data_IF_759190252014
#
_entry.id   IF_759190252014
#
_cell.length_a   1.000
_cell.length_b   1.000
_cell.length_c   1.000
_cell.angle_alpha   90.00
_cell.angle_beta   90.00
_cell.angle_gamma   90.00
#
_symmetry.space_group_name_H-M   'P 1'
#
loop_
_entity.id
_entity.type
_entity.pdbx_description
1 polymer ?
#
# COMPACT_ATOMS: atom_id res chain seq x y z
N UNK A 1 -46.63 1.00 8.00
CA UNK A 1 -46.01 0.12 7.18
C UNK A 1 -45.06 0.94 6.66
N UNK A 2 -43.54 0.63 7.07
CA UNK A 2 -42.69 1.42 5.72
C UNK A 2 -41.17 1.02 6.02
N UNK A 3 -40.76 -0.04 6.36
CA UNK A 3 -39.70 -0.74 6.31
C UNK A 3 -39.14 -1.98 5.91
N UNK A 4 -39.12 -1.76 4.53
CA UNK A 4 -38.49 -2.95 3.33
C UNK A 4 -37.84 -1.64 2.24
N UNK A 5 -37.72 -0.75 2.58
CA UNK A 5 -36.99 -0.58 1.57
C UNK A 5 -35.40 0.35 1.77
N UNK A 6 -34.49 0.27 3.10
CA UNK A 6 -33.25 0.48 3.43
C UNK A 6 -32.31 -0.74 3.10
N UNK A 7 -32.60 -1.36 3.37
CA UNK A 7 -31.83 -2.69 2.83
C UNK A 7 -31.08 -3.05 1.95
N UNK A 8 -31.94 -3.10 1.14
CA UNK A 8 -31.25 -2.93 -0.88
C UNK A 8 -30.13 -2.20 -0.99
N UNK A 9 -30.12 -0.94 -0.44
CA UNK A 9 -29.30 0.26 -0.41
C UNK A 9 -27.42 -0.40 -0.29
N UNK A 10 -27.85 -0.64 1.17
CA UNK A 10 -26.44 -1.27 1.66
C UNK A 10 -25.72 -2.36 1.27
N UNK A 11 -25.97 -3.10 0.25
CA UNK A 11 -25.38 -4.62 -0.23
C UNK A 11 -24.84 -4.04 -1.34
N UNK A 12 -24.70 -3.19 -2.13
CA UNK A 12 -23.67 -2.59 -2.94
C UNK A 12 -22.63 -1.56 -2.82
N UNK A 13 -22.52 -1.24 -1.49
CA UNK A 13 -21.21 -0.34 -1.25
C UNK A 13 -20.13 -0.79 -1.36
N UNK A 14 -19.49 -0.63 -2.27
CA UNK A 14 -17.89 -1.14 -2.12
C UNK A 14 -16.70 -0.19 -0.97
N UNK A 15 -16.23 -1.02 -0.09
CA UNK A 15 -15.61 -0.71 0.88
C UNK A 15 -14.78 1.01 0.64
N UNK A 16 -14.43 0.89 -0.65
CA UNK A 16 -13.43 2.07 -1.00
C UNK A 16 -14.56 3.42 -0.76
N UNK A 17 -15.62 3.43 -1.10
CA UNK A 17 -16.87 4.23 -1.02
C UNK A 17 -17.54 4.90 0.29
N UNK A 18 -17.49 3.66 1.40
CA UNK A 18 -17.60 3.52 3.01
C UNK A 18 -16.94 4.49 3.37
N UNK A 19 -17.94 5.09 4.54
CA UNK A 19 -16.78 6.26 5.32
C UNK A 19 -15.93 5.44 6.14
N UNK A 20 -15.25 4.35 6.61
CA UNK A 20 -14.34 3.36 6.74
C UNK A 20 -13.18 3.14 5.78
N UNK A 21 -13.78 2.86 4.57
CA UNK A 21 -12.77 2.99 3.59
C UNK A 21 -11.92 4.13 3.06
N UNK A 22 -13.06 5.32 3.12
CA UNK A 22 -12.64 6.83 3.02
C UNK A 22 -11.59 6.70 3.99
N UNK A 23 -12.18 6.47 5.10
CA UNK A 23 -10.95 6.96 6.30
C UNK A 23 -10.02 5.98 6.27
N UNK A 24 -9.92 5.42 5.77
CA UNK A 24 -8.15 4.13 5.57
C UNK A 24 -8.01 4.54 4.50
N UNK A 25 -8.37 5.34 3.11
CA UNK A 25 -7.67 6.31 2.43
C UNK A 25 -7.26 7.15 2.61
N UNK A 26 -7.70 8.22 2.99
CA UNK A 26 -7.69 9.33 3.69
C UNK A 26 -6.19 9.01 4.88
N UNK A 27 -6.26 8.37 5.46
CA UNK A 27 -5.08 7.95 6.54
C UNK A 27 -4.08 7.52 6.06
N UNK A 28 -4.13 6.81 4.99
CA UNK A 28 -3.15 6.01 4.19
C UNK A 28 -2.42 7.17 3.28
N UNK A 29 -2.89 8.27 2.39
CA UNK A 29 -2.90 9.44 1.77
C UNK A 29 -2.18 10.43 2.84
N UNK A 30 -2.65 10.98 3.96
CA UNK A 30 -1.83 11.36 4.87
C UNK A 30 -0.52 11.24 5.20
N UNK A 31 -0.04 9.69 5.41
CA UNK A 31 1.23 9.45 5.37
C UNK A 31 2.39 9.22 4.01
N UNK A 32 1.47 9.69 3.18
CA UNK A 32 2.23 9.76 1.94
C UNK A 32 3.53 10.92 1.64
N UNK A 33 3.16 12.47 2.64
CA UNK A 33 4.04 13.15 2.47
C UNK A 33 4.95 12.97 3.73
N UNK A 34 4.77 12.59 4.81
CA UNK A 34 6.12 11.66 5.41
C UNK A 34 7.14 11.02 4.90
N UNK A 35 6.68 10.06 3.69
CA UNK A 35 6.91 9.13 3.16
C UNK A 35 8.04 9.49 2.28
N UNK A 36 7.61 10.67 1.48
CA UNK A 36 8.31 11.47 0.14
C UNK A 36 9.14 12.11 0.93
N UNK A 37 9.33 12.70 2.30
CA UNK A 37 9.97 13.32 3.06
C UNK A 37 11.26 12.48 3.22
N UNK A 38 11.16 11.78 4.11
CA UNK A 38 11.99 10.53 4.14
C UNK A 38 12.72 10.24 3.37
N UNK A 39 12.30 9.86 2.26
CA UNK A 39 12.33 9.07 0.67
C UNK A 39 13.87 10.32 -0.11
N UNK A 40 12.91 11.23 -0.05
CA UNK A 40 13.89 12.59 -0.79
C UNK A 40 15.15 12.85 0.11
N UNK A 41 15.01 13.11 0.82
CA UNK A 41 16.76 12.74 2.25
C UNK A 41 17.32 11.42 1.83
N UNK A 42 16.38 10.75 1.86
CA UNK A 42 17.62 9.13 1.73
C UNK A 42 17.58 9.37 0.19
N UNK A 43 17.44 9.69 -0.64
CA UNK A 43 17.77 9.73 -2.12
C UNK A 43 19.02 10.77 -2.14
N UNK A 44 19.15 12.02 -1.77
CA UNK A 44 19.96 12.73 -1.54
C UNK A 44 20.88 12.21 -0.56
N UNK A 45 21.41 11.34 0.35
CA UNK A 45 22.48 11.16 0.99
C UNK A 45 22.82 9.82 0.52
N UNK A 46 21.84 9.08 -0.35
CA UNK A 46 22.75 8.24 -1.88
C UNK A 46 23.16 8.30 -2.33
N UNK A 47 23.02 9.44 -2.87
CA UNK A 47 23.42 10.05 -4.31
C UNK A 47 25.35 10.80 -3.70
N UNK A 48 24.80 11.70 -2.19
CA UNK A 48 26.54 11.85 -1.70
C UNK A 48 27.08 10.99 -1.41
N UNK A 49 26.56 9.72 -0.76
CA UNK A 49 27.54 8.50 0.07
C UNK A 49 28.05 7.99 -1.41
N UNK A 50 27.74 7.84 -2.44
CA UNK A 50 28.48 7.41 -3.51
C UNK A 50 29.73 8.22 -4.52
N UNK A 51 29.55 9.38 -3.75
CA UNK A 51 30.25 10.87 -4.45
C UNK A 51 31.79 10.92 -3.42
N UNK A 52 31.35 10.25 -2.31
CA UNK A 52 32.48 10.63 -1.05
C UNK A 52 33.44 9.59 -1.56
N UNK A 53 35.07 10.15 -1.44
CA UNK A 53 36.01 9.18 -1.24
C UNK A 53 35.94 8.34 0.06
N UNK A 54 36.60 7.44 0.18
CA UNK A 54 36.78 6.56 1.66
C UNK A 54 37.39 6.96 2.55
N UNK A 55 36.58 7.47 3.37
CA UNK A 55 37.57 7.94 4.71
C UNK A 55 36.35 7.65 6.12
N UNK A 56 36.64 7.88 7.13
CA UNK A 56 36.16 7.08 8.38
C UNK A 56 34.78 8.49 8.79
N UNK A 57 34.24 9.62 8.50
CA UNK A 57 33.05 10.24 7.97
C UNK A 57 32.45 9.55 7.08
N UNK A 58 32.99 8.96 6.20
CA UNK A 58 32.40 8.09 4.58
C UNK A 58 31.37 7.07 5.03
N UNK A 59 31.98 6.31 6.11
CA UNK A 59 31.46 5.51 6.73
C UNK A 59 30.49 5.60 7.69
N UNK A 60 30.49 6.88 8.12
CA UNK A 60 29.35 6.85 9.32
C UNK A 60 28.37 7.71 8.34
N UNK A 61 28.40 8.38 7.28
CA UNK A 61 27.67 8.74 6.52
C UNK A 61 27.06 7.51 5.30
N UNK A 62 27.40 6.57 5.50
CA UNK A 62 26.91 5.26 5.02
C UNK A 62 26.11 4.45 5.86
N UNK A 63 26.38 4.46 7.37
CA UNK A 63 25.58 4.17 8.21
C UNK A 63 23.77 5.01 8.49
N UNK A 64 24.69 6.30 8.33
CA UNK A 64 23.05 6.94 8.21
C UNK A 64 22.32 7.47 7.07
N UNK A 65 22.95 7.00 5.91
CA UNK A 65 21.83 6.34 5.04
C UNK A 65 21.19 5.29 5.04
N UNK A 66 22.31 4.05 5.63
CA UNK A 66 21.40 2.50 5.38
C UNK A 66 19.88 2.91 6.79
N UNK A 67 20.10 3.79 7.57
CA UNK A 67 19.18 3.79 8.92
C UNK A 67 18.51 4.36 8.14
N UNK A 68 18.63 5.73 6.80
CA UNK A 68 16.76 6.65 6.65
C UNK A 68 16.52 5.09 5.52
N UNK A 69 17.34 4.43 5.18
CA UNK A 69 16.74 3.34 3.95
C UNK A 69 15.97 2.67 5.05
N UNK A 70 16.40 1.95 6.26
CA UNK A 70 15.41 1.45 7.11
C UNK A 70 14.25 1.72 7.51
N UNK A 71 13.96 3.19 7.71
CA UNK A 71 13.25 3.76 8.18
C UNK A 71 11.99 4.23 6.85
N UNK A 72 12.75 4.71 5.85
CA UNK A 72 11.62 4.47 5.01
C UNK A 72 11.05 3.38 4.65
N UNK A 73 11.51 2.37 4.32
CA UNK A 73 11.36 0.82 4.07
C UNK A 73 9.94 0.76 5.03
N UNK A 74 10.14 0.84 6.44
CA UNK A 74 9.11 0.43 7.64
C UNK A 74 7.85 1.63 7.71
N UNK A 75 8.25 2.52 7.20
CA UNK A 75 6.85 3.50 7.46
C UNK A 75 6.33 2.86 5.97
N UNK A 76 7.02 3.20 4.75
CA UNK A 76 5.93 2.61 3.51
C UNK A 76 5.26 1.25 3.89
N UNK A 77 5.90 -0.23 4.42
CA UNK A 77 5.26 -1.55 4.75
C UNK A 77 4.52 -1.65 5.74
N UNK A 78 4.69 -0.45 7.13
CA UNK A 78 3.77 -0.41 8.14
C UNK A 78 2.19 -0.10 7.54
N UNK A 79 2.31 1.10 6.62
CA UNK A 79 1.85 2.14 5.85
C UNK A 79 0.68 1.18 5.08
N UNK A 80 1.45 0.47 4.58
CA UNK A 80 0.61 -0.74 3.45
C UNK A 80 -0.08 -1.74 3.91
N UNK A 81 0.84 -2.42 5.11
CA UNK A 81 -0.01 -3.65 6.18
C UNK A 81 -1.41 -2.89 6.39
N UNK A 82 -1.34 -1.65 6.93
CA UNK A 82 -2.07 -1.49 7.98
C UNK A 82 -3.87 -0.94 6.65
N UNK A 83 -3.30 -0.43 5.75
CA UNK A 83 -4.68 -0.47 4.95
C UNK A 83 -4.74 -2.02 4.92
N UNK A 84 -3.98 -3.02 3.80
CA UNK A 84 -3.92 -4.50 3.80
C UNK A 84 -4.97 -4.82 4.97
N UNK A 85 -4.74 -4.55 6.08
CA UNK A 85 -5.12 -5.41 7.04
C UNK A 85 -7.13 -5.05 6.93
N UNK A 86 -7.13 -3.44 7.04
CA UNK A 86 -8.93 -2.94 6.77
C UNK A 86 -9.39 -3.34 5.76
N UNK A 87 -8.91 -3.51 4.42
CA UNK A 87 -9.27 -3.82 3.46
C UNK A 87 -9.69 -5.73 3.36
N UNK A 88 -8.51 -6.09 3.88
CA UNK A 88 -8.77 -8.02 4.07
C UNK A 88 -9.96 -8.04 5.19
N UNK A 89 -9.92 -7.76 6.29
CA UNK A 89 -10.83 -7.85 7.09
C UNK A 89 -12.23 -7.54 6.55
N UNK A 90 -12.32 -6.21 5.90
CA UNK A 90 -13.95 -6.14 4.80
C UNK A 90 -14.12 -7.39 3.83
N UNK A 91 -13.21 -7.66 2.92
CA UNK A 91 -13.08 -8.34 1.94
C UNK A 91 -13.65 -9.70 2.79
N UNK A 92 -12.42 -10.80 3.96
CA UNK A 92 -13.07 -11.71 4.45
C UNK A 92 -14.79 -11.79 4.79
N UNK A 93 -14.96 -10.75 5.42
CA UNK A 93 -16.65 -10.59 5.79
C UNK A 93 -17.55 -10.87 4.65
N UNK A 94 -17.06 -10.41 3.81
CA UNK A 94 -18.05 -10.69 2.25
C UNK A 94 -17.84 -11.87 1.76
N UNK A 95 -16.72 -12.38 1.62
CA UNK A 95 -16.39 -13.49 0.79
C UNK A 95 -16.52 -15.07 1.73
N UNK A 96 -16.53 -14.85 2.82
CA UNK A 96 -17.19 -16.01 3.75
C UNK A 96 -18.60 -16.31 3.86
N UNK A 97 -19.64 -15.06 3.33
CA UNK A 97 -20.85 -14.93 2.62
C UNK A 97 -21.46 -15.71 1.47
N UNK A 98 -20.37 -16.30 0.94
CA UNK A 98 -20.44 -16.48 -0.52
C UNK A 98 -20.34 -17.87 -0.57
N UNK A 99 -21.42 -19.24 -1.08
CA UNK A 99 -22.13 -20.15 -1.18
C UNK A 99 -20.47 -20.57 -1.87
N UNK A 100 -20.02 -21.59 -1.45
CA UNK A 100 -18.84 -22.21 -2.15
C UNK A 100 -17.44 -22.16 -1.56
N UNK A 101 -17.54 -21.04 -1.02
CA UNK A 101 -16.54 -20.53 -0.45
C UNK A 101 -15.67 -21.19 0.89
N UNK A 102 -14.44 -21.86 0.79
CA UNK A 102 -13.99 -22.51 1.81
C UNK A 102 -12.06 -21.84 2.20
N UNK A 103 -12.29 -22.19 3.15
CA UNK A 103 -10.80 -21.02 3.98
C UNK A 103 -9.14 -21.95 3.21
N UNK A 104 -8.57 -21.53 3.06
CA UNK A 104 -6.66 -21.83 2.57
C UNK A 104 -6.50 -22.74 3.79
N UNK A 105 -6.14 -24.41 3.63
CA UNK A 105 -5.66 -25.27 4.44
C UNK A 105 -4.27 -25.04 4.37
N UNK A 106 -3.72 -24.28 4.00
CA UNK A 106 -1.86 -23.87 3.71
C UNK A 106 -2.02 -22.33 3.57
N UNK A 107 -2.18 -21.30 4.76
CA UNK A 107 -1.69 -19.99 3.53
C UNK A 107 0.06 -20.21 3.54
N UNK A 108 1.09 -20.65 4.04
CA UNK A 108 1.91 -20.71 3.71
C UNK A 108 2.56 -21.10 3.22
N UNK A 109 2.26 -22.19 2.45
CA UNK A 109 2.74 -22.86 1.48
C UNK A 109 2.74 -21.79 -0.05
N UNK A 110 3.12 -21.24 -0.52
CA UNK A 110 3.20 -19.81 -1.93
C UNK A 110 2.38 -20.81 -2.74
N UNK A 111 2.30 -21.95 -2.91
CA UNK A 111 1.52 -22.79 -4.52
C UNK A 111 0.28 -23.28 -4.40
N UNK A 112 0.21 -23.68 -2.94
CA UNK A 112 -1.36 -23.48 -2.12
C UNK A 112 -2.03 -22.53 -2.14
N UNK A 113 -1.76 -21.21 -1.48
CA UNK A 113 -1.59 -20.16 -1.43
C UNK A 113 -2.54 -19.33 -2.93
N UNK A 114 -1.67 -19.24 -3.60
CA UNK A 114 -1.95 -18.82 -5.03
C UNK A 114 -3.05 -19.34 -5.72
N UNK A 115 -2.57 -20.94 -5.81
CA UNK A 115 -3.99 -21.76 -5.76
C UNK A 115 -5.69 -21.41 -5.20
N UNK A 116 -5.56 -20.85 -4.44
CA UNK A 116 -6.48 -21.16 -3.40
C UNK A 116 -6.59 -19.35 -3.66
N UNK A 117 -5.73 -18.87 -4.15
CA UNK A 117 -6.47 -17.22 -3.95
C UNK A 117 -6.96 -16.98 -5.70
N UNK A 118 -6.27 -17.80 -6.73
CA UNK A 118 -7.40 -17.50 -7.99
C UNK A 118 -8.77 -18.47 -8.00
N UNK A 119 -8.98 -19.80 -7.10
CA UNK A 119 -10.30 -20.41 -6.87
C UNK A 119 -11.18 -19.30 -6.20
N UNK A 120 -10.99 -18.49 -5.40
CA UNK A 120 -11.50 -17.60 -4.54
C UNK A 120 -11.90 -16.15 -5.08
N UNK A 121 -10.98 -15.80 -6.09
CA UNK A 121 -10.99 -15.05 -7.11
C UNK A 121 -12.06 -14.99 -8.16
N UNK A 122 -11.89 -16.29 -8.83
CA UNK A 122 -13.26 -17.09 -9.38
C UNK A 122 -14.74 -16.98 -8.94
N UNK A 123 -14.53 -17.77 -8.20
CA UNK A 123 -15.85 -17.72 -7.01
C UNK A 123 -16.48 -16.10 -6.35
N UNK A 124 -15.88 -15.35 -6.78
CA UNK A 124 -16.01 -14.42 -5.98
C UNK A 124 -16.59 -13.43 -7.62
N UNK A 125 -15.60 -13.86 -8.62
CA UNK A 125 -16.27 -13.30 -9.87
C UNK A 125 -17.34 -13.50 -10.33
N UNK A 126 -17.80 -14.81 -10.19
CA UNK A 126 -18.96 -15.42 -10.94
C UNK A 126 -20.15 -15.11 -9.77
N UNK A 127 -19.72 -15.02 -8.57
CA UNK A 127 -21.27 -14.58 -7.62
C UNK A 127 -21.48 -12.83 -6.95
N UNK A 128 -19.80 -12.04 -7.36
CA UNK A 128 -20.15 -11.26 -6.29
C UNK A 128 -19.57 -10.17 -7.26
N UNK A 129 -19.90 -9.99 -8.48
CA UNK A 129 -18.52 -9.55 -9.39
C UNK A 129 -18.67 -7.69 -8.60
N UNK A 130 -19.23 -6.94 -7.71
CA UNK A 130 -18.54 -5.85 -7.13
C UNK A 130 -17.99 -6.35 -6.03
N UNK A 131 -17.55 -7.11 -5.54
CA UNK A 131 -16.17 -6.97 -4.72
C UNK A 131 -15.06 -7.92 -5.37
N UNK A 132 -15.30 -8.49 -6.88
CA UNK A 132 -14.14 -8.60 -7.65
C UNK A 132 -13.61 -7.20 -8.18
N UNK A 133 -14.90 -6.19 -8.51
CA UNK A 133 -14.00 -4.67 -8.99
C UNK A 133 -12.96 -3.75 -7.70
N UNK A 134 -13.78 -4.19 -6.42
CA UNK A 134 -13.73 -3.87 -5.37
C UNK A 134 -11.97 -4.08 -5.03
N UNK A 135 -11.52 -5.76 -5.21
CA UNK A 135 -10.34 -5.85 -5.25
C UNK A 135 -8.94 -5.43 -5.80
N UNK A 136 -9.50 -5.84 -6.84
CA UNK A 136 -8.63 -4.53 -8.40
C UNK A 136 -8.54 -3.13 -8.11
N UNK A 137 -9.49 -2.44 -7.54
CA UNK A 137 -9.23 -0.68 -7.17
C UNK A 137 -8.58 -0.50 -5.65
N UNK A 138 -8.73 -1.91 -4.75
CA UNK A 138 -7.65 -1.82 -3.50
C UNK A 138 -6.23 -2.10 -4.24
N UNK A 139 -5.79 -2.65 -5.25
CA UNK A 139 -4.66 -3.30 -5.29
C UNK A 139 -3.87 -1.91 -6.30
N UNK A 140 -5.12 -0.92 -7.03
CA UNK A 140 -4.77 0.14 -7.36
C UNK A 140 -4.30 1.49 -6.74
N UNK A 141 -5.34 1.58 -5.50
CA UNK A 141 -5.07 2.43 -4.25
C UNK A 141 -4.20 2.40 -3.88
N UNK A 142 -3.37 0.72 -3.63
CA UNK A 142 -2.20 0.80 -2.65
C UNK A 142 -0.96 0.55 -3.93
N UNK A 143 -1.22 0.75 -4.56
CA UNK A 143 0.29 0.51 -5.92
C UNK A 143 0.15 2.27 -6.15
N UNK A 144 -0.77 2.82 -6.83
CA UNK A 144 -0.61 4.40 -7.01
C UNK A 144 -0.10 4.93 -6.54
N UNK A 145 -0.12 5.68 -4.97
CA UNK A 145 0.02 6.20 -4.15
C UNK A 145 1.50 5.55 -3.85
N UNK A 146 2.07 4.48 -3.84
CA UNK A 146 3.31 4.19 -3.58
C UNK A 146 3.93 4.49 -4.94
N UNK A 147 4.04 4.41 -5.61
CA UNK A 147 4.62 4.69 -6.97
C UNK A 147 5.04 6.20 -6.67
N UNK A 148 3.84 6.90 -7.14
CA UNK A 148 3.94 8.28 -6.68
C UNK A 148 4.74 9.11 -5.73
N UNK A 149 5.12 8.09 -4.83
CA UNK A 149 6.02 8.57 -3.70
C UNK A 149 7.29 8.10 -3.60
N UNK A 150 7.63 7.27 -4.79
CA UNK A 150 8.81 6.95 -5.31
C UNK A 150 9.01 8.16 -6.32
N UNK A 151 8.50 8.28 -7.29
CA UNK A 151 8.75 9.48 -8.57
C UNK A 151 8.84 10.90 -7.84
N UNK A 152 7.65 11.31 -7.17
CA UNK A 152 8.25 12.06 -6.37
C UNK A 152 9.47 12.54 -5.55
N UNK A 153 10.01 11.63 -4.80
CA UNK A 153 11.10 11.76 -4.33
C UNK A 153 12.38 11.26 -4.71
N UNK A 154 12.50 10.60 -5.96
CA UNK A 154 13.27 11.32 -7.41
C UNK A 154 13.33 12.16 -7.51
N UNK A 155 12.25 13.24 -7.88
CA UNK A 155 12.23 14.35 -8.38
C UNK A 155 12.55 15.33 -7.61
N UNK A 156 12.46 15.58 -5.89
CA UNK A 156 12.46 16.33 -5.40
C UNK A 156 13.87 15.78 -4.99
N UNK A 157 14.85 14.82 -4.80
CA UNK A 157 16.07 14.61 -5.11
C UNK A 157 16.81 15.49 -6.03
N UNK A 158 16.81 15.11 -7.32
CA UNK A 158 17.13 16.01 -8.23
C UNK A 158 17.21 17.23 -7.74
N UNK A 159 16.08 17.48 -7.77
CA UNK A 159 15.72 18.96 -7.15
C UNK A 159 16.88 20.35 -6.19
N UNK A 160 16.93 18.89 -5.11
CA UNK A 160 17.42 19.42 -3.96
C UNK A 160 19.17 19.05 -4.31
N UNK A 161 19.73 18.44 -5.15
CA UNK A 161 20.75 18.17 -5.48
C UNK A 161 21.10 18.94 -6.51
N UNK A 162 20.54 19.29 -7.56
CA UNK A 162 20.84 20.85 -8.20
C UNK A 162 21.18 21.92 -7.81
N UNK A 163 20.00 22.01 -6.68
CA UNK A 163 19.99 23.33 -5.88
C UNK A 163 21.38 23.56 -4.74
N UNK A 164 21.62 22.20 -4.35
CA UNK A 164 22.97 22.19 -3.85
C UNK A 164 24.49 22.85 -4.20
N UNK A 165 24.51 22.47 -5.76
CA UNK A 165 25.24 22.39 -6.70
C UNK A 165 25.93 23.70 -6.96
N UNK A 166 24.81 24.35 -7.69
CA UNK A 166 24.64 25.47 -8.65
C UNK A 166 24.44 24.96 -9.66
N UNK A 167 22.79 24.98 -10.30
CA UNK A 167 22.40 24.98 -11.93
C UNK A 167 23.25 26.35 -12.27
#
# INVERSE_FOLDING_TARGET
MNEKNNDKKSSRELFLFTAEGRKAVMEYMRNLTPQVLVGSAWVVFAVRSMQLSFSWETLIFWGVTCGMVVLFFYIVIGNMTDFINKITEHMEKKVKGIEGFQPCENPYNFQIWIRHLGKTLKLVYENEKILFVEFFLAIFFLITPTIIVFLIAAKQADDLYRSLIGG
#
